data_IF_106751608433
#
_entry.id   IF_106751608433
#
_cell.length_a   1.000
_cell.length_b   1.000
_cell.length_c   1.000
_cell.angle_alpha   90.00
_cell.angle_beta   90.00
_cell.angle_gamma   90.00
#
_symmetry.space_group_name_H-M   'P 1'
#
loop_
_entity.id
_entity.type
_entity.pdbx_description
1 polymer ?
#
# COMPACT_ATOMS: atom_id res chain seq x y z
N UNK A 1 1.54 -25.58 5.50
CA UNK A 1 2.26 -24.40 4.84
C UNK A 1 1.32 -23.80 4.05
N UNK A 2 0.85 -22.54 4.34
CA UNK A 2 -0.19 -21.46 3.61
C UNK A 2 0.56 -21.08 2.27
N UNK A 3 0.04 -21.16 1.11
CA UNK A 3 0.45 -20.95 -0.36
C UNK A 3 -0.24 -19.77 -0.83
N UNK A 4 0.40 -18.43 -1.53
CA UNK A 4 -0.13 -17.16 -1.91
C UNK A 4 0.68 -17.70 -3.18
N UNK A 5 -0.10 -17.15 -4.59
CA UNK A 5 0.67 -16.66 -5.82
C UNK A 5 1.45 -15.26 -5.30
N UNK A 6 1.32 -14.35 -4.51
CA UNK A 6 2.24 -13.37 -4.75
C UNK A 6 1.96 -13.09 -3.30
N UNK A 7 3.30 -12.90 -2.85
CA UNK A 7 3.13 -11.99 -1.20
C UNK A 7 3.71 -10.63 -1.68
N UNK A 8 3.57 -9.29 -0.83
CA UNK A 8 3.66 -8.00 -1.09
C UNK A 8 4.66 -8.07 0.16
N UNK A 9 5.55 -7.09 0.31
CA UNK A 9 6.53 -6.68 1.70
C UNK A 9 5.87 -4.56 1.62
N UNK A 10 5.64 -4.80 2.72
CA UNK A 10 4.75 -3.64 2.45
C UNK A 10 4.02 -2.90 2.53
N UNK A 11 2.83 -1.98 2.81
CA UNK A 11 1.80 -1.41 2.73
C UNK A 11 1.56 0.00 2.62
N UNK A 12 2.54 0.40 1.35
CA UNK A 12 2.77 2.29 1.16
C UNK A 12 2.26 2.28 -0.24
N UNK A 13 2.39 3.86 -0.82
CA UNK A 13 1.50 3.60 -1.80
C UNK A 13 1.96 2.16 -3.04
N UNK A 14 3.14 1.76 -3.31
CA UNK A 14 3.52 0.81 -3.90
C UNK A 14 2.89 -0.18 -3.74
N UNK A 15 2.91 -1.05 -2.60
CA UNK A 15 2.18 -1.85 -2.08
C UNK A 15 0.28 -1.69 -1.99
N UNK A 16 0.29 -0.99 -1.75
CA UNK A 16 -1.62 -0.98 -2.05
C UNK A 16 -2.03 -0.93 -3.40
N UNK A 17 -0.49 -0.09 -4.03
CA UNK A 17 -1.52 -0.67 -5.59
C UNK A 17 -1.33 -1.92 -6.05
N UNK A 18 0.06 -2.86 -5.77
CA UNK A 18 0.44 -3.98 -6.19
C UNK A 18 -0.76 -4.71 -5.39
N UNK A 19 -1.19 -4.74 -4.36
CA UNK A 19 -2.19 -5.75 -3.53
C UNK A 19 -3.19 -5.43 -4.74
N UNK A 20 -4.22 -4.44 -5.04
CA UNK A 20 -5.06 -4.39 -6.18
C UNK A 20 -5.28 -4.55 -7.02
N UNK A 21 -3.70 -4.33 -7.84
CA UNK A 21 -3.41 -5.19 -8.85
C UNK A 21 -3.12 -6.59 -9.28
N UNK A 22 -2.48 -7.26 -8.46
CA UNK A 22 -2.35 -8.83 -7.91
C UNK A 22 -3.74 -9.72 -7.67
N UNK A 23 -4.36 -8.95 -6.63
CA UNK A 23 -5.76 -9.37 -6.26
C UNK A 23 -6.78 -9.46 -7.29
N UNK A 24 -7.36 -7.83 -7.28
CA UNK A 24 -8.34 -7.87 -8.14
C UNK A 24 -7.96 -7.77 -9.64
N UNK A 25 -7.09 -7.52 -10.30
CA UNK A 25 -7.10 -7.54 -11.93
C UNK A 25 -6.58 -8.54 -12.44
N UNK A 26 -5.54 -9.24 -11.86
CA UNK A 26 -4.66 -10.56 -11.97
C UNK A 26 -5.52 -11.95 -11.15
N UNK A 27 -6.23 -11.62 -10.69
CA UNK A 27 -6.99 -12.70 -9.86
C UNK A 27 -5.71 -13.66 -9.14
N UNK A 28 -4.89 -13.17 -8.58
CA UNK A 28 -4.33 -14.15 -8.06
C UNK A 28 -4.40 -14.23 -6.27
N UNK A 29 -4.49 -15.15 -5.72
CA UNK A 29 -4.00 -15.19 -3.93
C UNK A 29 -3.07 -14.54 -3.63
N UNK A 30 -3.29 -13.16 -3.36
CA UNK A 30 -2.29 -12.44 -2.84
C UNK A 30 -2.04 -11.51 -1.23
N UNK A 31 -1.50 -11.87 -0.53
CA UNK A 31 -1.37 -11.20 1.07
C UNK A 31 -0.22 -9.97 0.91
N UNK A 32 -0.61 -8.71 1.69
CA UNK A 32 0.56 -8.07 1.69
C UNK A 32 1.19 -8.26 3.55
N UNK A 33 2.31 -7.62 3.45
CA UNK A 33 3.00 -8.42 4.90
C UNK A 33 3.01 -7.02 5.33
N UNK A 34 3.08 -6.34 6.20
CA UNK A 34 3.48 -4.50 6.91
C UNK A 34 4.34 -4.78 8.32
N UNK A 35 5.26 -4.23 8.70
CA UNK A 35 5.46 -4.49 9.82
C UNK A 35 5.30 -3.38 10.69
N UNK A 36 4.63 -2.10 10.12
CA UNK A 36 3.71 -1.06 11.28
C UNK A 36 2.38 -2.07 11.40
N UNK A 37 1.58 -1.21 12.25
CA UNK A 37 0.41 -0.96 12.61
C UNK A 37 -1.04 -0.70 11.95
N UNK A 38 -0.39 0.14 10.85
CA UNK A 38 -1.35 0.51 10.20
C UNK A 38 -0.72 0.69 8.51
N UNK A 39 -1.27 0.67 7.53
CA UNK A 39 -0.96 1.28 6.35
C UNK A 39 -0.21 2.76 6.14
N UNK A 40 0.34 3.03 5.37
CA UNK A 40 1.17 4.40 4.60
C UNK A 40 2.53 4.60 4.32
N UNK A 41 3.29 3.29 4.74
CA UNK A 41 4.70 3.83 4.30
C UNK A 41 5.26 4.76 4.67
N UNK A 42 5.94 5.31 3.65
CA UNK A 42 6.01 7.12 4.20
C UNK A 42 5.79 7.52 5.16
N UNK A 43 4.63 7.86 5.07
CA UNK A 43 3.60 8.36 5.82
C UNK A 43 3.28 7.72 7.01
N UNK A 44 3.24 6.95 7.42
CA UNK A 44 2.95 5.71 8.24
C UNK A 44 4.52 6.16 9.58
N UNK A 45 5.24 6.25 8.99
CA UNK A 45 6.67 6.54 9.65
C UNK A 45 6.80 7.83 10.18
N UNK A 46 7.09 8.62 8.87
CA UNK A 46 7.51 10.10 9.37
C UNK A 46 6.70 10.85 9.53
N UNK A 47 6.08 11.40 11.08
CA UNK A 47 5.30 12.27 12.09
C UNK A 47 5.60 13.27 12.54
N UNK A 48 6.66 13.80 12.04
CA UNK A 48 7.75 14.98 12.55
C UNK A 48 7.02 16.36 12.27
N UNK A 49 6.93 17.31 13.10
CA UNK A 49 5.92 18.48 12.81
C UNK A 49 6.86 18.88 11.56
N UNK A 50 5.78 19.29 10.78
CA UNK A 50 5.98 20.03 9.44
C UNK A 50 6.19 19.21 8.39
N UNK A 51 6.18 17.45 8.90
CA UNK A 51 6.42 16.71 7.66
C UNK A 51 5.08 16.91 6.89
N UNK A 52 5.57 17.02 5.23
CA UNK A 52 5.24 17.70 4.04
C UNK A 52 5.21 16.06 2.60
N UNK A 53 4.76 16.48 1.68
CA UNK A 53 4.83 16.47 0.50
C UNK A 53 5.68 17.20 -0.16
N UNK A 54 6.99 17.14 -1.24
CA UNK A 54 7.59 18.10 -1.71
C UNK A 54 6.90 18.04 -3.16
N UNK A 55 6.05 17.38 -3.89
CA UNK A 55 5.09 17.10 -4.74
C UNK A 55 4.01 17.80 -5.09
N UNK A 56 3.61 18.25 -5.86
CA UNK A 56 2.49 18.86 -5.70
C UNK A 56 1.37 17.68 -5.73
N UNK A 57 0.06 17.92 -5.60
CA UNK A 57 -0.91 17.13 -4.92
C UNK A 57 -0.93 16.46 -5.97
N UNK A 58 -1.61 17.19 -6.98
CA UNK A 58 -2.67 15.81 -8.42
C UNK A 58 -1.32 15.21 -8.69
N UNK A 59 -0.68 15.27 -8.70
CA UNK A 59 0.49 14.14 -9.17
C UNK A 59 0.98 13.26 -8.07
N UNK A 60 0.75 13.26 -7.03
CA UNK A 60 0.69 12.55 -6.07
C UNK A 60 -0.41 11.55 -5.48
N UNK A 61 -0.97 10.93 -6.28
CA UNK A 61 -2.43 10.54 -6.20
C UNK A 61 -2.21 9.63 -7.49
N UNK A 62 -2.74 8.19 -6.58
CA UNK A 62 -3.16 6.98 -8.13
C UNK A 62 -4.47 7.77 -9.20
N UNK A 63 -4.25 7.30 -10.58
CA UNK A 63 -4.97 7.57 -11.63
C UNK A 63 -5.38 6.01 -11.90
N UNK A 64 -5.22 5.16 -11.93
CA UNK A 64 -5.93 4.23 -12.04
C UNK A 64 -7.04 3.37 -11.91
N UNK A 65 -7.72 4.23 -11.31
CA UNK A 65 -9.15 3.82 -10.84
C UNK A 65 -10.07 5.08 -10.60
N UNK A 66 -11.00 5.53 -11.42
CA UNK A 66 -11.96 6.45 -11.36
C UNK A 66 -12.89 6.73 -10.21
N UNK A 67 -12.87 5.35 -9.43
CA UNK A 67 -13.41 5.46 -7.48
C UNK A 67 -12.39 6.30 -7.11
N UNK A 68 -10.63 6.16 -7.54
CA UNK A 68 -10.17 6.70 -6.66
C UNK A 68 -9.95 8.30 -6.31
N UNK A 69 -9.50 8.51 -8.11
CA UNK A 69 -9.46 9.90 -8.41
C UNK A 69 -10.26 10.99 -8.76
N UNK A 70 -11.66 10.57 -8.91
CA UNK A 70 -13.13 11.21 -8.81
C UNK A 70 -13.63 11.60 -7.55
N UNK A 71 -13.24 10.87 -6.62
CA UNK A 71 -13.87 10.90 -5.34
C UNK A 71 -13.02 11.37 -3.93
N UNK A 72 -11.50 12.04 -4.81
CA UNK A 72 -10.68 12.35 -3.60
C UNK A 72 -10.44 14.16 -4.19
N UNK A 73 -10.46 15.01 -3.34
CA UNK A 73 -10.11 16.49 -3.79
C UNK A 73 -8.75 16.61 -2.97
N UNK A 74 -7.41 17.40 -3.17
CA UNK A 74 -7.10 17.67 -2.87
C UNK A 74 -6.68 19.12 -2.33
N UNK A 75 -6.82 19.55 -1.32
CA UNK A 75 -7.05 20.83 -0.48
C UNK A 75 -5.83 21.34 -0.69
N UNK A 76 -4.16 21.03 -0.61
CA UNK A 76 -3.30 21.54 -0.47
C UNK A 76 -2.48 21.24 -1.86
N UNK A 77 -1.74 22.65 -2.23
CA UNK A 77 -0.13 22.20 -3.24
C UNK A 77 0.58 21.26 -2.91
N UNK A 78 0.79 21.45 -1.66
CA UNK A 78 2.14 20.66 -1.43
C UNK A 78 1.01 19.48 -0.04
N UNK A 79 0.37 18.56 0.04
CA UNK A 79 0.02 17.67 1.40
C UNK A 79 0.82 17.52 1.85
N UNK A 80 0.36 17.69 3.46
CA UNK A 80 0.51 17.58 4.47
C UNK A 80 1.05 15.86 4.76
N UNK A 81 1.54 15.31 5.42
CA UNK A 81 1.94 13.99 6.34
C UNK A 81 0.05 13.18 6.05
N UNK A 82 -0.58 13.71 7.39
CA UNK A 82 -1.85 12.73 7.93
C UNK A 82 -2.92 13.69 6.70
N UNK A 83 -2.71 14.64 5.97
CA UNK A 83 -3.13 14.39 4.11
C UNK A 83 -3.86 13.09 3.57
N UNK A 84 -2.00 12.92 3.32
CA UNK A 84 -1.62 11.71 2.71
C UNK A 84 -1.73 10.67 3.13
N UNK A 85 -1.52 10.74 4.78
CA UNK A 85 -2.39 9.34 5.51
C UNK A 85 -3.82 9.04 4.94
N UNK A 86 -4.51 9.88 4.94
CA UNK A 86 -5.66 10.02 5.10
C UNK A 86 -6.69 9.51 3.83
N UNK A 87 -5.40 9.98 2.88
CA UNK A 87 -6.04 9.89 1.12
C UNK A 87 -5.48 8.32 1.08
N UNK A 88 -4.27 7.65 1.63
CA UNK A 88 -4.15 6.07 1.43
C UNK A 88 -5.12 5.57 2.16
N UNK A 89 -5.68 5.96 3.14
CA UNK A 89 -6.56 4.76 4.14
C UNK A 89 -8.34 4.94 3.24
N UNK A 90 -8.47 6.19 2.57
CA UNK A 90 -9.46 6.16 1.67
C UNK A 90 -9.43 5.09 0.41
N UNK A 91 -7.96 5.11 -0.15
CA UNK A 91 -7.99 4.16 -1.15
C UNK A 91 -8.27 3.02 -0.61
N UNK A 92 -7.36 2.25 0.54
CA UNK A 92 -7.53 1.29 1.57
C UNK A 92 -9.07 0.67 1.33
N UNK A 93 -10.00 2.11 1.67
CA UNK A 93 -11.21 1.44 2.27
C UNK A 93 -12.08 0.99 0.56
N UNK A 94 -11.59 1.84 0.06
CA UNK A 94 -12.91 1.95 -1.20
C UNK A 94 -11.98 0.61 -2.24
N UNK A 95 -11.12 -0.06 -2.36
CA UNK A 95 -10.78 -1.03 -2.71
C UNK A 95 -10.70 -2.31 -1.72
N UNK A 96 -11.22 -1.53 -1.00
CA UNK A 96 -11.64 -3.32 0.57
C UNK A 96 -10.15 -4.20 0.64
N UNK A 97 -8.60 -3.81 0.89
CA UNK A 97 -7.36 -3.84 0.72
C UNK A 97 -7.25 -4.55 2.36
N UNK A 98 -7.72 -4.32 2.98
CA UNK A 98 -7.07 -4.56 4.45
C UNK A 98 -7.19 -5.32 4.60
N UNK A 99 -7.87 -5.97 4.48
CA UNK A 99 -8.76 -7.63 4.55
C UNK A 99 -7.64 -8.51 4.31
N UNK A 100 -6.53 -8.53 3.35
CA UNK A 100 -5.62 -8.68 2.55
C UNK A 100 -4.00 -8.41 3.08
N UNK A 101 -3.91 -7.42 3.89
CA UNK A 101 -3.06 -6.95 4.38
C UNK A 101 -2.43 -7.83 6.02
N UNK A 102 -1.42 -8.36 6.20
CA UNK A 102 -1.55 -8.39 7.73
C UNK A 102 -0.29 -7.61 8.41
N UNK A 103 -0.66 -7.13 9.32
CA UNK A 103 0.00 -5.84 10.21
C UNK A 103 0.63 -6.58 11.45
N UNK A 104 1.42 -5.66 11.67
CA UNK A 104 2.59 -6.18 12.60
C UNK A 104 3.91 -7.21 12.51
N UNK A 105 3.69 -7.44 11.34
CA UNK A 105 4.69 -8.68 11.02
C UNK A 105 6.17 -8.60 10.22
N UNK A 106 7.10 -8.40 10.54
CA UNK A 106 8.07 -7.99 9.79
C UNK A 106 9.25 -8.89 9.05
N UNK A 107 8.77 -8.78 7.63
CA UNK A 107 9.79 -9.84 6.85
C UNK A 107 11.24 -9.71 7.07
N UNK A 108 11.68 -10.92 7.76
CA UNK A 108 13.08 -11.12 7.95
C UNK A 108 14.37 -11.23 6.73
N UNK A 109 13.68 -12.46 6.21
CA UNK A 109 14.40 -13.12 4.53
C UNK A 109 13.16 -13.69 4.04
N UNK A 110 13.57 -13.49 2.57
CA UNK A 110 13.17 -14.79 1.71
C UNK A 110 14.16 -15.59 0.76
N UNK A 111 13.68 -16.10 0.68
CA UNK A 111 15.00 -17.21 -0.12
C UNK A 111 14.37 -18.00 -1.23
N UNK A 112 14.32 -17.72 -2.12
CA UNK A 112 14.12 -18.67 -3.57
C UNK A 112 14.81 -20.39 -3.29
N UNK A 113 13.88 -21.27 -3.71
CA UNK A 113 14.12 -22.72 -3.56
C UNK A 113 13.76 -23.16 -5.05
N UNK A 114 15.30 -23.01 -5.37
CA UNK A 114 15.20 -23.57 -7.18
C UNK A 114 14.61 -24.66 -7.29
N UNK A 115 14.57 -25.51 -6.53
CA UNK A 115 13.89 -27.27 -6.72
C UNK A 115 12.61 -27.23 -6.47
N UNK A 116 12.29 -26.23 -5.91
CA UNK A 116 10.40 -26.00 -6.14
C UNK A 116 9.57 -24.70 -6.13
N UNK A 117 10.47 -24.40 -7.40
CA UNK A 117 10.09 -22.57 -7.65
C UNK A 117 9.40 -22.03 -6.74
N UNK A 118 9.73 -21.96 -5.51
CA UNK A 118 9.34 -21.07 -4.43
C UNK A 118 10.22 -20.04 -3.96
N UNK A 119 9.66 -19.10 -3.33
CA UNK A 119 10.14 -18.53 -2.33
C UNK A 119 9.17 -18.51 -0.95
N UNK A 120 10.62 -18.66 -0.19
CA UNK A 120 10.21 -19.02 1.65
C UNK A 120 10.95 -18.24 2.24
#
# INVERSE_FOLDING_TARGET
>A
MIKFDTIIIGAGFSGLYQLHKCRDELNLKTLAIEEGSDIGGTWYWNRYPGARCDSESHTYGFTFSEKIYKNWTWKEKYPKQNTILKYLKFVEKKLNLRKDILFNNKIISAKYLEKKNLWE
#
